data_IF_916256927658
#
_entry.id   IF_916256927658
#
_cell.length_a   1.000
_cell.length_b   1.000
_cell.length_c   1.000
_cell.angle_alpha   90.00
_cell.angle_beta   90.00
_cell.angle_gamma   90.00
#
_symmetry.space_group_name_H-M   'P 1'
#
loop_
_entity.id
_entity.type
_entity.pdbx_description
1 polymer ?
#
# COMPACT_ATOMS: atom_id res chain seq x y z
N UNK A 1 -9.80 -2.94 -2.14
CA UNK A 1 -8.75 -2.68 -1.22
C UNK A 1 -8.19 -4.38 -0.66
N UNK A 2 -9.17 -5.14 -0.76
CA UNK A 2 -9.18 -6.21 -0.34
C UNK A 2 -8.09 -7.05 -0.94
N UNK A 3 -7.80 -7.60 -2.38
CA UNK A 3 -7.22 -7.87 -3.46
C UNK A 3 -5.74 -7.58 -3.17
N UNK A 4 -5.66 -5.93 -2.95
CA UNK A 4 -4.24 -5.91 -2.55
C UNK A 4 -3.55 -5.78 -1.01
N UNK A 5 -4.57 -5.81 -0.03
CA UNK A 5 -4.28 -6.33 1.18
C UNK A 5 -3.82 -7.58 1.34
N UNK A 6 -4.45 -8.38 1.23
CA UNK A 6 -4.39 -10.05 1.25
C UNK A 6 -3.87 -10.77 0.05
N UNK A 7 -3.36 -10.56 -0.69
CA UNK A 7 -2.79 -10.58 -2.29
C UNK A 7 -1.07 -9.77 -2.01
N UNK A 8 -1.21 -8.77 -1.45
CA UNK A 8 0.10 -8.58 -1.49
C UNK A 8 1.33 -9.08 0.18
N UNK A 9 0.00 -8.66 1.09
CA UNK A 9 0.60 -8.59 2.84
C UNK A 9 0.12 -9.74 3.06
N UNK A 10 0.40 -11.31 2.55
CA UNK A 10 0.03 -12.68 2.81
C UNK A 10 1.20 -13.13 3.79
N UNK A 11 1.43 -13.84 4.31
CA UNK A 11 1.81 -14.61 5.05
C UNK A 11 3.08 -15.41 4.58
N UNK A 12 3.57 -15.34 3.32
CA UNK A 12 4.71 -15.52 2.99
C UNK A 12 5.83 -14.58 2.68
N UNK A 13 5.45 -13.35 3.48
CA UNK A 13 6.44 -12.47 3.34
C UNK A 13 6.87 -12.68 4.80
N UNK A 14 8.19 -12.03 5.15
CA UNK A 14 9.04 -12.00 6.12
C UNK A 14 8.37 -10.93 7.22
N UNK A 15 8.56 -9.65 6.04
CA UNK A 15 7.87 -8.22 6.90
C UNK A 15 6.82 -8.04 5.99
N UNK A 16 6.16 -6.37 6.13
CA UNK A 16 5.94 -5.69 5.34
C UNK A 16 6.30 -4.97 4.64
N UNK A 17 7.69 -5.14 4.66
CA UNK A 17 8.46 -3.23 4.14
C UNK A 17 9.25 -4.59 3.28
N UNK A 18 9.34 -6.28 2.83
CA UNK A 18 9.71 -6.95 1.85
C UNK A 18 8.65 -6.82 0.95
N UNK A 19 7.65 -6.95 1.27
CA UNK A 19 6.20 -6.87 0.38
C UNK A 19 6.51 -5.48 -0.55
N UNK A 20 6.57 -4.92 0.12
CA UNK A 20 6.56 -3.10 -0.52
C UNK A 20 7.50 -3.25 -1.32
N UNK A 21 8.89 -3.92 -1.11
CA UNK A 21 9.98 -3.46 -2.02
C UNK A 21 9.56 -4.44 -3.36
N UNK A 22 9.10 -5.25 -3.54
CA UNK A 22 8.61 -6.23 -4.79
C UNK A 22 7.32 -5.02 -5.35
N UNK A 23 7.12 -4.42 -4.88
CA UNK A 23 5.56 -3.51 -5.27
C UNK A 23 6.42 -2.82 -6.28
N UNK A 24 7.26 -1.96 -5.31
CA UNK A 24 8.07 -0.56 -6.06
C UNK A 24 8.65 -0.98 -6.64
N UNK A 25 9.05 -2.78 -7.46
CA UNK A 25 10.00 -3.20 -8.54
C UNK A 25 8.82 -2.85 -9.97
N UNK A 26 7.61 -3.08 -9.25
CA UNK A 26 6.55 -3.22 -10.47
C UNK A 26 6.78 -1.41 -11.53
N UNK A 27 6.08 -1.87 -12.92
CA UNK A 27 5.71 -1.00 -13.65
C UNK A 27 5.35 0.10 -12.80
N UNK A 28 5.16 1.81 -13.74
CA UNK A 28 4.69 2.94 -13.07
C UNK A 28 3.28 3.19 -13.21
N UNK A 29 2.52 2.03 -14.35
CA UNK A 29 1.52 1.61 -14.33
C UNK A 29 0.59 0.88 -13.16
N UNK A 30 1.15 -0.06 -12.88
CA UNK A 30 0.89 -0.43 -11.44
C UNK A 30 1.26 -0.51 -10.48
N UNK A 31 1.95 0.49 -10.32
CA UNK A 31 1.71 1.86 -9.02
C UNK A 31 1.20 2.58 -8.81
N UNK A 32 0.79 3.57 -10.18
CA UNK A 32 0.08 4.33 -10.17
C UNK A 32 -1.83 4.02 -10.02
N UNK A 33 -1.81 2.89 -10.63
CA UNK A 33 -3.54 2.01 -10.39
C UNK A 33 -3.24 1.49 -8.61
N UNK A 34 -2.50 0.92 -8.20
CA UNK A 34 -2.50 0.60 -6.70
C UNK A 34 -2.70 2.08 -5.79
N UNK A 35 -2.00 2.35 -6.09
CA UNK A 35 -2.00 4.06 -5.32
C UNK A 35 -2.97 4.78 -5.36
N UNK A 36 -3.83 5.10 -6.51
CA UNK A 36 -5.10 5.68 -6.96
C UNK A 36 -5.76 4.62 -6.48
N UNK A 37 -5.93 3.40 -6.39
CA UNK A 37 -7.02 2.23 -5.35
C UNK A 37 -6.96 2.60 -3.76
N UNK A 38 -6.11 2.95 -3.18
CA UNK A 38 -5.42 3.15 -2.16
C UNK A 38 -6.10 4.71 -1.79
N UNK A 39 -5.93 5.41 -2.40
CA UNK A 39 -6.79 6.45 -2.52
C UNK A 39 -7.83 6.83 -1.86
N UNK A 40 -8.86 6.30 -3.43
CA UNK A 40 -10.05 5.87 -3.35
C UNK A 40 -10.67 5.20 -1.74
N UNK A 41 -10.42 4.77 -1.25
CA UNK A 41 -10.19 3.55 0.17
C UNK A 41 -10.12 4.64 0.75
N UNK A 42 -9.16 5.70 1.47
CA UNK A 42 -9.22 6.27 1.93
C UNK A 42 -10.05 7.56 1.74
N UNK A 43 -10.68 7.80 0.79
CA UNK A 43 -11.52 8.96 0.69
C UNK A 43 -13.35 8.53 0.64
N UNK A 44 -13.41 7.21 1.07
CA UNK A 44 -14.69 6.63 1.42
C UNK A 44 -14.93 7.10 2.87
N UNK A 45 -16.76 7.60 2.23
CA UNK A 45 -17.37 8.61 3.20
C UNK A 45 -17.53 7.21 5.06
N UNK A 46 -16.52 6.54 4.96
CA UNK A 46 -16.61 5.06 6.31
C UNK A 46 -15.55 5.77 7.12
N UNK A 47 -15.98 5.57 8.41
CA UNK A 47 -15.23 5.51 9.80
C UNK A 47 -13.94 5.07 9.61
N UNK A 48 -12.81 6.25 10.52
CA UNK A 48 -11.43 5.93 10.67
C UNK A 48 -11.35 4.19 11.21
N UNK A 49 -12.36 4.21 12.12
CA UNK A 49 -12.18 2.79 12.80
C UNK A 49 -12.79 1.51 11.77
N UNK A 50 -13.63 1.63 10.90
CA UNK A 50 -13.83 0.66 9.71
C UNK A 50 -12.60 0.71 9.13
N UNK A 51 -12.15 1.60 8.52
CA UNK A 51 -10.74 1.98 8.06
C UNK A 51 -9.63 1.07 8.22
N UNK A 52 -9.86 1.23 9.41
CA UNK A 52 -8.56 0.18 10.17
C UNK A 52 -8.87 -0.89 10.51
N UNK A 53 -9.85 -1.42 10.76
CA UNK A 53 -10.50 -2.93 11.63
C UNK A 53 -10.50 -3.48 9.89
N UNK A 54 -11.13 -2.86 8.78
CA UNK A 54 -10.66 -3.76 7.47
C UNK A 54 -9.23 -3.41 6.80
N UNK A 55 -8.37 -2.64 7.12
CA UNK A 55 -7.23 -3.02 6.92
C UNK A 55 -6.07 -3.94 7.43
N UNK A 56 -6.31 -4.05 8.76
CA UNK A 56 -6.14 -4.96 9.92
C UNK A 56 -6.53 -6.84 9.48
N UNK A 57 -7.91 -6.81 9.06
CA UNK A 57 -8.39 -7.82 9.01
C UNK A 57 -8.36 -8.22 7.78
N UNK A 58 -7.79 -7.79 6.81
CA UNK A 58 -7.59 -8.31 5.39
C UNK A 58 -5.91 -7.60 4.76
N UNK A 59 -5.52 -7.99 5.57
CA UNK A 59 -3.56 -7.79 6.01
C UNK A 59 -2.58 -9.14 6.41
N UNK A 60 -1.47 -9.84 5.99
CA UNK A 60 -1.15 -10.40 7.47
C UNK A 60 -0.53 -9.43 8.09
N UNK A 61 -0.48 -8.43 8.34
CA UNK A 61 0.83 -7.39 9.08
C UNK A 61 0.30 -7.21 11.02
N UNK A 62 1.38 -7.44 11.41
CA UNK A 62 1.01 -7.24 12.95
C UNK A 62 1.41 -5.88 13.19
N UNK A 63 0.08 -5.10 13.24
CA UNK A 63 0.28 -3.45 13.03
C UNK A 63 0.91 -2.85 14.86
N UNK A 64 1.03 -3.39 16.19
CA UNK A 64 1.68 -3.40 16.96
C UNK A 64 3.08 -3.40 16.74
N UNK A 65 3.66 -3.83 15.82
CA UNK A 65 5.10 -4.00 15.89
C UNK A 65 5.56 -2.76 15.15
N UNK A 66 4.73 -2.47 14.07
CA UNK A 66 5.09 -1.37 13.60
C UNK A 66 4.82 -0.24 14.48
N UNK A 67 4.18 -0.01 15.64
CA UNK A 67 4.24 1.19 16.50
C UNK A 67 2.92 2.13 15.64
N UNK A 68 2.42 1.74 14.79
CA UNK A 68 0.80 2.88 14.09
C UNK A 68 -0.35 2.06 14.05
N UNK A 69 -1.26 2.67 13.34
CA UNK A 69 -2.68 2.19 13.35
C UNK A 69 -2.85 1.96 11.41
N UNK A 70 -3.31 0.44 11.34
CA UNK A 70 -3.62 0.29 10.08
C UNK A 70 -3.42 1.71 8.95
N UNK A 71 -4.04 2.53 9.10
CA UNK A 71 -5.04 3.51 8.61
C UNK A 71 -3.98 4.37 8.36
N UNK A 72 -3.12 4.53 9.40
CA UNK A 72 -1.58 5.36 9.66
C UNK A 72 -0.66 4.89 8.33
N UNK A 73 -0.66 3.81 8.95
CA UNK A 73 0.09 2.89 7.79
C UNK A 73 0.06 2.86 6.04
N UNK A 74 -1.04 2.91 6.04
CA UNK A 74 -1.75 2.90 4.49
C UNK A 74 -1.41 4.44 3.86
N UNK A 75 -1.43 5.30 4.55
CA UNK A 75 -1.50 6.80 4.30
C UNK A 75 0.01 6.67 4.14
N UNK A 76 0.88 6.30 4.48
CA UNK A 76 2.45 6.08 4.32
C UNK A 76 2.89 5.95 3.02
N UNK A 77 1.69 4.35 3.21
CA UNK A 77 2.10 3.76 1.76
C UNK A 77 1.99 4.20 0.30
N UNK A 78 0.33 4.48 0.57
CA UNK A 78 0.10 5.22 -0.69
C UNK A 78 0.79 7.06 -1.04
N UNK A 79 1.64 7.52 -0.26
CA UNK A 79 2.79 8.56 -0.65
C UNK A 79 3.50 7.93 -0.99
N UNK A 80 4.22 7.18 -0.15
CA UNK A 80 5.59 6.38 -1.06
C UNK A 80 5.10 5.74 -2.55
N UNK A 81 4.55 4.92 -2.72
CA UNK A 81 3.80 4.36 -3.95
C UNK A 81 3.83 5.66 -4.93
N UNK A 82 3.19 6.82 -5.00
CA UNK A 82 3.21 8.27 -5.88
C UNK A 82 4.59 8.86 -5.80
N UNK A 83 5.64 8.74 -4.63
CA UNK A 83 7.01 8.88 -5.06
C UNK A 83 7.45 8.19 -6.39
N UNK A 84 7.11 6.91 -6.18
CA UNK A 84 7.88 5.50 -7.10
C UNK A 84 7.41 6.02 -7.97
N UNK A 85 6.06 5.74 -8.65
CA UNK A 85 5.47 6.31 -9.97
C UNK A 85 6.16 7.64 -10.57
N UNK A 86 6.70 8.42 -9.75
CA UNK A 86 7.27 9.65 -10.11
C UNK A 86 8.89 9.69 -10.69
N UNK A 87 9.28 8.75 -9.64
CA UNK A 87 10.77 8.44 -10.29
C UNK A 87 10.58 7.25 -11.54
N UNK A 88 9.96 6.23 -11.18
CA UNK A 88 9.62 5.33 -12.62
C UNK A 88 9.46 5.74 -14.00
N UNK A 89 8.49 6.94 -14.60
CA UNK A 89 7.76 7.99 -15.60
C UNK A 89 9.13 8.85 -15.56
N UNK A 90 10.36 9.02 -14.72
CA UNK A 90 11.39 10.39 -14.62
C UNK A 90 12.25 9.22 -15.64
N UNK A 91 12.84 7.97 -15.01
CA UNK A 91 13.84 6.94 -15.89
C UNK A 91 13.28 6.47 -17.00
N UNK A 92 11.81 6.17 -17.20
CA UNK A 92 11.41 5.55 -18.60
C UNK A 92 11.40 6.92 -19.98
N UNK A 93 11.60 8.29 -19.27
CA UNK A 93 12.06 9.02 -20.16
C UNK A 93 13.05 9.59 -20.44
N UNK A 94 14.40 8.85 -19.65
CA UNK A 94 15.55 9.38 -20.05
C UNK A 94 16.00 8.28 -20.68
N UNK A 95 15.40 6.97 -21.42
CA UNK A 95 15.76 5.76 -22.49
C UNK A 95 15.70 6.53 -23.51
#
# INVERSE_FOLDING_TARGET
>A
MFQFLAGVFHQDFESPEEALEMIRECGHIELDDTSKFIRCFLELGISDEDKNKFTEEHSWIYFPALGMTPLEWLKEIVVDLEKSVKIKKAEEKSC
#
